data_IF_700961181882
#
_entry.id   IF_700961181882
#
_cell.length_a   1.000
_cell.length_b   1.000
_cell.length_c   1.000
_cell.angle_alpha   90.00
_cell.angle_beta   90.00
_cell.angle_gamma   90.00
#
_symmetry.space_group_name_H-M   'P 1'
#
loop_
_entity.id
_entity.type
_entity.pdbx_description
1 polymer ?
#
# COMPACT_ATOMS: atom_id res chain seq x y z
N UNK A 1 -12.63 13.90 -8.50
CA UNK A 1 -12.83 13.68 -7.20
C UNK A 1 -11.43 13.74 -6.39
N UNK A 2 -11.70 14.19 -4.70
CA UNK A 2 -10.31 14.27 -4.48
C UNK A 2 -9.32 12.70 -3.68
N UNK A 3 -8.71 12.70 -3.90
CA UNK A 3 -7.98 11.55 -3.90
C UNK A 3 -8.17 11.42 -2.49
N UNK A 4 -8.60 9.96 -2.51
CA UNK A 4 -8.80 9.56 -0.99
C UNK A 4 -7.59 9.36 -0.65
N UNK A 5 -7.08 9.64 0.72
CA UNK A 5 -5.92 8.98 1.81
C UNK A 5 -6.02 8.67 2.93
N UNK A 6 -5.86 7.29 3.02
CA UNK A 6 -5.17 6.65 4.46
C UNK A 6 -4.99 8.01 5.75
N UNK A 7 -5.90 8.24 7.12
CA UNK A 7 -5.41 8.75 7.57
C UNK A 7 -4.19 9.08 8.55
N UNK A 8 -3.83 7.25 8.53
CA UNK A 8 -2.57 7.20 9.86
C UNK A 8 -1.31 7.44 9.21
N UNK A 9 -1.56 7.16 7.71
CA UNK A 9 -0.38 6.75 6.88
C UNK A 9 0.30 7.74 5.68
N UNK A 10 -1.07 8.75 5.67
CA UNK A 10 -1.03 9.49 4.60
C UNK A 10 -0.91 8.55 2.47
N UNK A 11 -1.14 7.30 2.87
CA UNK A 11 -1.08 6.41 1.72
C UNK A 11 -2.54 6.70 0.61
N UNK A 12 -2.41 6.54 -0.22
CA UNK A 12 -3.70 5.98 -1.08
C UNK A 12 -4.43 5.41 -0.75
N UNK A 13 -5.90 4.99 -0.74
CA UNK A 13 -6.72 3.63 -0.01
C UNK A 13 -6.61 2.95 -1.30
N UNK A 14 -7.18 2.05 -0.69
CA UNK A 14 -7.79 1.05 -1.97
C UNK A 14 -9.00 1.16 -2.76
N UNK A 15 -9.69 2.16 -2.58
CA UNK A 15 -10.20 2.81 -3.47
C UNK A 15 -9.53 3.79 -4.58
N UNK A 16 -8.40 4.49 -4.27
CA UNK A 16 -7.53 4.90 -5.05
C UNK A 16 -6.68 3.91 -6.12
N UNK A 17 -6.44 2.47 -5.38
CA UNK A 17 -5.92 1.43 -5.94
C UNK A 17 -7.17 0.38 -6.86
N UNK A 18 -8.18 0.43 -6.49
CA UNK A 18 -8.86 0.53 -7.32
C UNK A 18 -9.69 1.35 -8.97
N UNK A 19 -9.67 2.00 -8.50
CA UNK A 19 -9.61 3.23 -9.65
C UNK A 19 -8.40 3.28 -10.29
N UNK A 20 -7.14 2.58 -10.23
CA UNK A 20 -5.97 3.14 -10.77
C UNK A 20 -6.21 1.90 -11.46
N UNK A 21 -6.08 0.69 -11.18
CA UNK A 21 -6.37 -1.26 -11.43
C UNK A 21 -7.13 -0.80 -12.77
N UNK A 22 -8.85 -0.33 -12.51
CA UNK A 22 -9.56 -0.13 -13.70
C UNK A 22 -9.06 0.85 -15.00
N UNK A 23 -8.30 1.32 -14.66
CA UNK A 23 -7.70 2.56 -15.60
C UNK A 23 -7.08 1.62 -16.18
N UNK A 24 -6.03 1.26 -15.58
CA UNK A 24 -4.87 0.17 -16.42
C UNK A 24 -5.48 -0.62 -17.07
N UNK A 25 -6.37 -1.60 -16.55
CA UNK A 25 -6.89 -2.13 -17.46
C UNK A 25 -7.70 -2.40 -18.76
N UNK A 26 -8.34 -0.82 -18.77
CA UNK A 26 -8.91 -0.31 -19.61
C UNK A 26 -8.17 0.32 -20.73
N UNK A 27 -6.91 0.83 -20.25
CA UNK A 27 -5.74 1.24 -21.43
C UNK A 27 -5.36 -0.13 -21.89
N UNK A 28 -5.46 -1.31 -21.63
CA UNK A 28 -4.76 -2.49 -21.72
C UNK A 28 -2.56 -2.16 -21.41
N UNK A 29 -2.50 -1.44 -19.99
CA UNK A 29 -1.53 -1.36 -19.79
C UNK A 29 -1.06 -2.34 -18.84
N UNK A 30 -0.10 -2.72 -18.83
CA UNK A 30 0.69 -3.60 -18.17
C UNK A 30 1.31 -3.37 -17.04
N UNK A 31 1.01 -3.83 -15.65
CA UNK A 31 1.37 -3.39 -13.98
C UNK A 31 0.99 -5.14 -13.63
N UNK A 32 2.30 -4.85 -12.84
CA UNK A 32 2.21 -5.89 -11.48
C UNK A 32 1.71 -5.18 -10.30
N UNK A 33 1.34 -6.07 -9.60
CA UNK A 33 0.41 -5.70 -8.68
C UNK A 33 0.95 -6.67 -7.58
N UNK A 34 1.84 -6.22 -6.39
CA UNK A 34 2.24 -6.49 -4.81
C UNK A 34 1.46 -6.98 -3.87
N UNK A 35 0.43 -7.04 -3.58
CA UNK A 35 -0.04 -7.01 -1.97
C UNK A 35 0.75 -7.61 -0.79
N UNK A 36 0.97 -7.06 0.52
CA UNK A 36 1.41 -6.84 1.54
C UNK A 36 0.78 -6.72 2.67
N UNK A 37 1.16 -8.19 3.45
CA UNK A 37 0.70 -8.16 4.75
C UNK A 37 1.56 -8.42 5.85
N UNK A 38 1.18 -7.36 7.00
CA UNK A 38 2.19 -7.09 8.12
C UNK A 38 2.22 -8.18 9.18
N UNK A 39 2.89 -9.20 9.28
CA UNK A 39 2.98 -10.12 10.49
C UNK A 39 3.38 -9.30 12.22
N UNK A 40 2.79 -9.68 12.47
CA UNK A 40 2.75 -9.61 14.28
C UNK A 40 2.37 -8.16 14.74
N UNK A 41 1.80 -7.76 13.76
CA UNK A 41 1.40 -6.40 14.27
C UNK A 41 0.29 -6.30 15.98
N UNK A 42 -0.91 -7.49 15.70
CA UNK A 42 -1.55 -8.17 16.94
C UNK A 42 -0.72 -7.70 18.40
N UNK A 43 0.65 -8.46 18.29
CA UNK A 43 0.70 -8.82 19.15
C UNK A 43 2.01 -7.80 19.76
N UNK A 44 2.28 -6.25 18.68
CA UNK A 44 2.65 -5.38 19.12
C UNK A 44 1.94 -4.27 19.92
N UNK A 45 0.76 -4.51 19.52
CA UNK A 45 -0.71 -3.93 19.89
C UNK A 45 -1.01 -4.28 21.11
N UNK A 46 -0.81 -5.69 21.59
CA UNK A 46 -1.11 -6.28 22.98
C UNK A 46 0.24 -6.21 24.06
N UNK A 47 1.02 -5.80 23.38
CA UNK A 47 2.32 -5.49 24.12
C UNK A 47 2.86 -4.06 24.67
N UNK A 48 2.75 -3.30 23.58
CA UNK A 48 3.57 -1.69 23.38
C UNK A 48 2.14 -0.68 23.17
N UNK A 49 0.62 -1.29 23.41
CA UNK A 49 -0.27 -0.43 23.02
C UNK A 49 -0.29 -0.09 21.49
N UNK A 50 -1.64 0.42 21.43
CA UNK A 50 -1.86 0.59 19.65
C UNK A 50 -1.24 2.14 19.01
N UNK A 51 -1.09 2.77 19.73
CA UNK A 51 0.44 4.00 19.31
C UNK A 51 1.18 3.29 18.47
N UNK A 52 1.89 2.04 19.35
CA UNK A 52 3.04 1.21 19.17
C UNK A 52 3.11 1.13 17.70
N UNK A 53 1.97 0.02 17.50
CA UNK A 53 1.05 -0.34 16.25
C UNK A 53 1.21 0.55 15.06
N UNK A 54 0.85 2.03 15.60
CA UNK A 54 0.21 2.76 14.63
C UNK A 54 1.83 3.86 13.87
N UNK A 55 2.69 3.48 14.93
CA UNK A 55 4.34 4.06 14.88
C UNK A 55 4.84 3.02 13.80
N UNK A 56 4.86 1.40 14.06
CA UNK A 56 5.31 0.56 13.20
C UNK A 56 4.59 0.90 11.73
N UNK A 57 2.81 0.97 11.71
CA UNK A 57 2.17 1.51 10.33
C UNK A 57 2.78 2.69 9.55
N UNK A 58 3.19 3.79 10.35
CA UNK A 58 3.82 4.80 9.47
C UNK A 58 5.17 4.46 9.43
N UNK A 59 6.06 3.79 9.68
CA UNK A 59 7.39 3.78 9.47
C UNK A 59 7.71 2.81 8.23
N UNK A 60 6.47 1.70 8.09
CA UNK A 60 6.46 1.01 7.00
C UNK A 60 6.20 1.50 5.93
N UNK A 61 4.90 2.46 6.13
CA UNK A 61 4.46 3.15 4.85
C UNK A 61 5.90 4.06 4.42
N UNK A 62 6.36 4.84 4.95
CA UNK A 62 7.62 6.06 5.09
C UNK A 62 8.66 5.01 4.13
N UNK A 63 8.92 3.91 4.83
CA UNK A 63 9.94 3.02 4.30
C UNK A 63 9.64 2.65 2.56
N UNK A 64 8.32 2.21 2.66
CA UNK A 64 7.68 1.93 0.94
C UNK A 64 7.58 3.11 0.23
N UNK A 65 7.26 4.24 0.68
CA UNK A 65 7.45 5.44 -0.21
C UNK A 65 8.56 5.87 -0.77
N UNK A 66 9.73 5.78 0.16
CA UNK A 66 11.24 6.08 -0.11
C UNK A 66 12.01 4.63 -1.03
N UNK A 67 11.30 3.66 -1.11
CA UNK A 67 12.03 2.30 -1.58
C UNK A 67 10.94 2.39 -2.74
N UNK A 68 9.77 1.88 -3.04
CA UNK A 68 9.21 2.08 -4.01
C UNK A 68 9.83 2.77 -5.45
N UNK A 69 9.90 1.91 -6.44
CA UNK A 69 9.54 2.17 -8.01
C UNK A 69 8.14 2.55 -8.15
N UNK A 70 7.00 2.26 -7.63
CA UNK A 70 5.56 2.20 -7.68
C UNK A 70 4.79 2.95 -6.84
N UNK A 71 3.83 2.97 -7.24
CA UNK A 71 2.55 3.51 -6.66
C UNK A 71 2.46 2.64 -4.76
N UNK A 72 2.34 3.35 -3.94
CA UNK A 72 1.95 2.52 -2.68
C UNK A 72 1.02 2.89 -2.19
N UNK A 73 -0.05 1.80 -1.46
CA UNK A 73 -1.49 1.83 -1.26
C UNK A 73 -1.50 1.45 0.16
N UNK A 74 -2.36 2.18 1.16
CA UNK A 74 -2.47 1.39 2.11
C UNK A 74 -3.86 0.97 2.28
N UNK A 75 -4.65 -0.57 2.40
CA UNK A 75 -5.56 -0.96 1.62
C UNK A 75 -6.50 -1.76 2.79
N UNK A 76 -5.95 -1.84 3.86
CA UNK A 76 -6.52 -2.88 4.98
C UNK A 76 -5.91 -2.27 6.38
N UNK A 77 -5.96 -2.82 8.02
CA UNK A 77 -5.42 -2.55 8.49
C UNK A 77 -3.70 -2.86 9.10
N UNK A 78 -3.31 -3.65 8.23
CA UNK A 78 -2.21 -3.90 8.19
C UNK A 78 -1.84 -4.27 6.46
N UNK A 79 -2.54 -4.09 5.71
CA UNK A 79 -2.34 -4.70 4.18
C UNK A 79 -1.75 -3.42 3.52
N UNK A 80 -1.02 -3.56 2.64
CA UNK A 80 -0.43 -2.79 1.78
C UNK A 80 -0.42 -3.44 0.44
N UNK A 81 -0.42 -2.54 -0.26
CA UNK A 81 -0.07 -2.50 -1.84
C UNK A 81 0.90 -1.83 -2.49
N UNK A 82 1.40 -2.46 -3.76
CA UNK A 82 2.34 -2.07 -4.64
C UNK A 82 2.30 -2.23 -5.58
N UNK A 83 1.58 -1.30 -6.84
CA UNK A 83 1.57 -1.32 -8.06
C UNK A 83 2.19 -0.16 -9.21
N UNK A 84 3.07 -1.44 -9.64
CA UNK A 84 3.91 -0.69 -10.88
C UNK A 84 3.56 -0.75 -12.26
N UNK A 85 3.62 0.19 -12.52
CA UNK A 85 3.12 0.00 -14.11
C UNK A 85 4.50 0.10 -15.63
N UNK A 86 4.25 -0.13 -16.26
CA UNK A 86 4.46 -0.84 -17.50
C UNK A 86 6.19 -1.51 -17.30
N UNK A 87 5.63 -2.57 -16.27
CA UNK A 87 6.49 -3.53 -15.90
C UNK A 87 6.52 -4.81 -16.64
N UNK A 88 7.62 -5.59 -17.10
CA UNK A 88 7.42 -6.59 -17.66
C UNK A 88 7.61 -8.30 -16.75
N UNK A 89 6.81 -9.06 -17.42
CA UNK A 89 6.74 -10.60 -16.25
C UNK A 89 7.80 -11.11 -15.41
N UNK A 90 9.06 -10.79 -16.06
CA UNK A 90 10.77 -10.82 -16.03
C UNK A 90 11.14 -9.83 -14.04
N UNK A 91 10.39 -8.67 -14.95
CA UNK A 91 10.61 -7.71 -13.79
C UNK A 91 9.18 -7.41 -12.39
N UNK A 92 8.20 -8.39 -12.48
CA UNK A 92 7.40 -7.96 -12.09
C UNK A 92 7.56 -9.60 -10.58
#
# INVERSE_FOLDING_TARGET
MPTQLHALTGLPTRVELDQELKQAIKQRESCALALLDMDGLVEVNAELGNEAGDRVLKALAELMQQSAVGAVYHIGGDEFALMVKGTTLEQA
#
